data_IF_346585615275
#
_entry.id   IF_346585615275
#
_cell.length_a   1.000
_cell.length_b   1.000
_cell.length_c   1.000
_cell.angle_alpha   90.00
_cell.angle_beta   90.00
_cell.angle_gamma   90.00
#
_symmetry.space_group_name_H-M   'P 1'
#
loop_
_entity.id
_entity.type
_entity.pdbx_description
1 polymer ?
#
# COMPACT_ATOMS: atom_id res chain seq x y z
N UNK A 1 -98.71 6.05 -28.76
CA UNK A 1 -98.02 7.16 -29.35
C UNK A 1 -97.47 8.12 -28.41
N UNK A 2 -97.11 9.33 -28.24
CA UNK A 2 -96.67 10.07 -27.26
C UNK A 2 -97.79 10.72 -26.57
N UNK A 3 -97.95 11.62 -25.39
CA UNK A 3 -96.62 12.38 -24.81
C UNK A 3 -96.45 12.14 -22.97
N UNK A 4 -95.67 11.56 -22.56
CA UNK A 4 -94.68 13.00 -21.78
C UNK A 4 -95.15 13.38 -20.48
N UNK A 5 -93.78 13.10 -19.71
CA UNK A 5 -94.35 13.56 -18.04
C UNK A 5 -93.20 14.29 -17.34
N UNK A 6 -94.12 15.70 -16.62
CA UNK A 6 -92.90 16.85 -15.78
C UNK A 6 -91.56 16.66 -15.72
N UNK A 7 -90.37 17.29 -15.96
CA UNK A 7 -89.45 18.35 -14.76
C UNK A 7 -88.84 19.81 -15.46
N UNK A 8 -88.87 20.41 -14.45
CA UNK A 8 -87.54 21.57 -13.90
C UNK A 8 -87.50 22.57 -14.41
N UNK A 9 -86.20 23.30 -13.65
CA UNK A 9 -84.98 24.63 -14.23
C UNK A 9 -85.93 26.36 -14.18
N UNK A 10 -85.56 26.81 -13.57
CA UNK A 10 -83.78 27.23 -13.28
C UNK A 10 -84.17 27.57 -11.83
N UNK A 11 -83.99 29.34 -11.43
CA UNK A 11 -82.84 30.41 -11.74
C UNK A 11 -81.78 30.40 -10.41
N UNK A 12 -81.10 32.08 -10.31
CA UNK A 12 -80.24 32.23 -9.81
C UNK A 12 -80.07 33.07 -8.92
N UNK A 13 -78.91 32.68 -7.90
CA UNK A 13 -77.81 34.24 -7.05
C UNK A 13 -78.23 34.87 -5.46
N UNK A 14 -76.33 34.81 -5.34
CA UNK A 14 -75.79 35.49 -4.04
C UNK A 14 -76.50 34.07 -2.85
N UNK A 15 -75.66 34.59 -1.44
CA UNK A 15 -74.45 35.10 -1.69
C UNK A 15 -73.32 34.20 -1.14
N UNK A 16 -71.93 35.39 -1.38
CA UNK A 16 -70.77 34.98 -0.31
C UNK A 16 -69.89 35.32 0.77
N UNK A 17 -69.73 34.42 1.54
CA UNK A 17 -68.50 35.17 2.65
C UNK A 17 -68.11 33.74 3.71
N UNK A 18 -67.06 34.00 4.06
CA UNK A 18 -66.56 32.97 5.03
C UNK A 18 -65.98 32.18 5.52
N UNK A 19 -65.06 31.61 4.58
CA UNK A 19 -63.90 30.55 4.65
C UNK A 19 -62.79 31.33 4.31
N UNK A 20 -62.15 31.45 5.47
CA UNK A 20 -61.15 32.04 5.93
C UNK A 20 -59.77 30.79 5.90
N UNK A 21 -59.10 30.77 4.87
CA UNK A 21 -57.86 29.67 4.56
C UNK A 21 -56.75 29.43 5.64
N UNK A 22 -56.74 28.89 6.46
CA UNK A 22 -55.77 28.44 7.18
C UNK A 22 -54.89 28.09 5.82
N UNK A 23 -53.89 29.55 5.52
CA UNK A 23 -52.20 29.07 5.10
C UNK A 23 -51.73 28.24 5.84
N UNK A 24 -51.48 26.81 5.73
CA UNK A 24 -50.12 25.95 6.79
C UNK A 24 -49.63 26.82 5.95
N UNK A 25 -48.47 27.39 7.48
CA UNK A 25 -47.05 27.60 7.20
C UNK A 25 -47.05 26.75 7.12
N UNK A 26 -45.84 26.70 6.12
CA UNK A 26 -44.85 25.35 5.47
C UNK A 26 -43.51 25.98 6.70
N UNK A 27 -43.29 24.41 7.17
CA UNK A 27 -42.76 24.56 8.61
C UNK A 27 -41.49 24.27 8.19
N UNK A 28 -40.28 25.62 8.05
CA UNK A 28 -39.03 25.97 7.56
C UNK A 28 -38.47 24.81 8.39
N UNK A 29 -37.80 23.59 7.02
CA UNK A 29 -36.71 22.92 6.97
C UNK A 29 -35.59 23.12 7.99
N UNK A 30 -35.53 22.65 9.23
CA UNK A 30 -34.37 22.53 9.79
C UNK A 30 -33.20 22.87 9.23
N UNK A 31 -32.36 23.68 9.00
CA UNK A 31 -30.97 23.67 8.41
C UNK A 31 -30.28 22.58 8.40
N UNK A 32 -29.73 22.37 7.85
CA UNK A 32 -28.72 20.87 8.03
C UNK A 32 -27.23 21.88 8.88
N UNK A 33 -26.81 21.41 9.85
CA UNK A 33 -25.59 21.96 10.23
C UNK A 33 -24.30 20.87 10.16
N UNK A 34 -23.05 21.60 10.06
CA UNK A 34 -22.10 20.70 9.85
C UNK A 34 -20.95 21.11 10.64
N UNK A 35 -20.79 20.44 12.05
CA UNK A 35 -19.76 20.57 12.85
C UNK A 35 -18.45 19.77 12.39
N UNK A 36 -17.43 20.48 12.72
CA UNK A 36 -15.88 20.19 12.63
C UNK A 36 -15.31 20.26 14.16
N UNK A 37 -13.94 19.36 14.52
CA UNK A 37 -13.81 19.27 16.00
C UNK A 37 -14.66 20.22 16.78
N UNK A 38 -15.82 20.09 17.12
CA UNK A 38 -16.46 21.18 17.63
C UNK A 38 -16.84 22.46 17.58
N UNK A 39 -16.26 22.79 16.07
CA UNK A 39 -17.16 24.45 15.51
C UNK A 39 -17.72 23.68 14.52
N UNK A 40 -18.89 24.56 14.68
CA UNK A 40 -19.37 24.92 13.44
C UNK A 40 -19.42 25.57 12.04
N UNK A 41 -19.52 24.83 11.10
CA UNK A 41 -18.82 25.36 9.56
C UNK A 41 -20.07 26.08 9.20
N UNK A 42 -19.71 27.48 8.42
CA UNK A 42 -20.23 28.12 7.45
C UNK A 42 -19.72 27.95 6.20
N UNK A 43 -20.75 27.71 5.42
CA UNK A 43 -20.73 27.39 3.40
C UNK A 43 -21.56 29.10 2.93
N UNK A 44 -20.40 28.78 1.71
CA UNK A 44 -20.86 29.59 0.48
C UNK A 44 -22.15 29.25 -0.02
N UNK A 45 -22.35 27.59 -0.23
CA UNK A 45 -23.61 27.17 -0.79
C UNK A 45 -24.34 26.29 0.64
N UNK A 46 -25.24 27.06 1.37
CA UNK A 46 -25.64 25.77 2.65
C UNK A 46 -25.86 24.62 2.33
N UNK A 47 -25.62 23.25 3.38
CA UNK A 47 -25.82 21.62 3.30
C UNK A 47 -27.36 21.46 2.67
N UNK A 48 -27.56 21.01 1.37
CA UNK A 48 -28.88 20.32 0.76
C UNK A 48 -28.98 18.81 0.86
N UNK A 49 -30.56 18.93 1.21
CA UNK A 49 -31.05 17.34 0.95
C UNK A 49 -31.01 17.58 -0.49
N UNK A 50 -31.05 16.00 -1.47
CA UNK A 50 -31.20 15.46 -2.61
C UNK A 50 -31.38 13.98 -2.39
N UNK A 51 -32.58 13.46 -2.75
CA UNK A 51 -32.83 12.18 -2.45
C UNK A 51 -32.87 11.70 -1.25
N UNK A 52 -32.99 12.17 -0.44
CA UNK A 52 -32.77 11.41 1.27
C UNK A 52 -31.53 11.94 1.84
N UNK A 53 -30.34 12.10 1.33
CA UNK A 53 -28.85 12.46 1.26
C UNK A 53 -28.66 13.91 1.37
N UNK A 54 -28.09 13.86 2.15
CA UNK A 54 -27.24 15.33 2.66
C UNK A 54 -25.91 15.39 1.80
N UNK A 55 -25.98 16.31 1.35
CA UNK A 55 -24.83 17.10 0.49
C UNK A 55 -24.14 18.36 0.70
N UNK A 56 -22.86 18.42 1.08
CA UNK A 56 -22.33 19.92 1.47
C UNK A 56 -21.38 20.42 0.46
N UNK A 57 -20.84 21.53 0.42
CA UNK A 57 -20.13 22.56 -0.71
C UNK A 57 -18.50 21.59 -0.27
N UNK A 58 -17.96 20.93 -1.50
CA UNK A 58 -16.47 20.16 -1.32
C UNK A 58 -15.37 21.28 -0.59
N UNK A 59 -15.41 22.28 -2.05
CA UNK A 59 -14.39 23.13 -1.79
C UNK A 59 -14.21 23.90 0.01
N UNK A 60 -15.57 24.02 0.25
CA UNK A 60 -15.42 24.46 1.76
C UNK A 60 -15.06 23.91 3.06
N UNK A 61 -15.85 22.57 2.47
CA UNK A 61 -14.98 21.64 3.45
C UNK A 61 -13.97 21.22 3.89
N UNK A 62 -12.82 20.64 2.71
CA UNK A 62 -12.18 20.17 2.33
C UNK A 62 -10.70 21.44 2.53
N UNK A 63 -11.26 22.96 2.21
CA UNK A 63 -10.34 24.11 2.81
C UNK A 63 -10.09 23.77 4.23
N UNK A 64 -11.36 23.71 4.46
CA UNK A 64 -11.45 23.63 6.39
C UNK A 64 -10.88 22.66 6.95
N UNK A 65 -10.50 21.50 6.33
CA UNK A 65 -10.04 19.77 6.75
C UNK A 65 -7.99 20.48 6.40
N UNK A 66 -7.65 21.30 5.86
CA UNK A 66 -6.72 21.46 5.69
C UNK A 66 -5.93 21.14 4.13
N UNK A 67 -6.95 20.75 3.45
CA UNK A 67 -6.93 20.65 1.73
C UNK A 67 -6.11 21.88 1.02
N UNK A 68 -5.50 21.27 0.24
CA UNK A 68 -5.50 22.92 -1.15
C UNK A 68 -6.29 22.25 -2.06
N UNK A 69 -7.11 23.05 -2.36
CA UNK A 69 -8.28 23.14 -3.01
C UNK A 69 -8.09 23.91 -4.60
N UNK A 70 -7.52 23.24 -5.88
CA UNK A 70 -7.44 23.33 -6.83
C UNK A 70 -8.62 23.48 -7.89
N UNK A 71 -8.68 23.89 -8.58
CA UNK A 71 -9.89 23.88 -10.44
C UNK A 71 -8.97 23.47 -11.58
N UNK A 72 -8.53 22.83 -12.00
CA UNK A 72 -8.29 22.98 -13.65
C UNK A 72 -9.41 23.07 -14.63
N UNK A 73 -9.29 24.11 -15.00
CA UNK A 73 -10.72 24.90 -15.94
C UNK A 73 -10.37 24.12 -17.47
N UNK A 74 -8.91 23.32 -17.57
CA UNK A 74 -9.10 22.66 -18.83
C UNK A 74 -9.44 21.47 -19.08
N UNK A 75 -8.77 20.53 -17.80
CA UNK A 75 -9.79 19.32 -17.98
C UNK A 75 -10.86 18.82 -17.26
N UNK A 76 -11.13 20.17 -16.65
CA UNK A 76 -12.90 20.12 -15.74
C UNK A 76 -12.53 19.76 -14.38
N UNK A 77 -11.10 19.42 -13.59
CA UNK A 77 -10.63 18.31 -12.69
C UNK A 77 -10.78 19.72 -11.35
N UNK A 78 -12.01 18.89 -10.24
CA UNK A 78 -11.98 19.61 -8.83
C UNK A 78 -9.94 18.90 -8.37
N UNK A 79 -8.95 19.22 -7.80
CA UNK A 79 -7.82 18.81 -7.44
C UNK A 79 -7.78 19.26 -5.43
N UNK A 80 -7.92 18.48 -4.88
CA UNK A 80 -7.49 18.57 -3.42
C UNK A 80 -6.47 17.55 -2.77
N UNK A 81 -5.43 18.39 -1.72
CA UNK A 81 -3.93 17.83 -1.77
C UNK A 81 -4.29 18.17 -0.35
N UNK A 82 -3.73 17.58 0.69
CA UNK A 82 -3.41 17.49 2.13
C UNK A 82 -2.30 16.53 1.73
N UNK A 83 -1.17 16.23 2.96
CA UNK A 83 0.05 15.72 3.25
C UNK A 83 0.00 14.24 2.65
N UNK A 84 -1.14 13.53 2.96
CA UNK A 84 -1.30 12.30 2.98
C UNK A 84 -2.29 11.56 1.70
N UNK A 85 -3.18 12.64 1.40
CA UNK A 85 -4.64 12.36 0.75
C UNK A 85 -4.41 13.58 -0.97
N UNK A 86 -4.01 12.90 -1.84
CA UNK A 86 -4.63 13.52 -3.20
C UNK A 86 -5.92 13.06 -3.70
N UNK A 87 -6.74 13.86 -4.10
CA UNK A 87 -8.02 13.16 -4.57
C UNK A 87 -8.24 13.77 -5.66
N UNK A 88 -8.93 13.57 -6.93
CA UNK A 88 -9.17 13.91 -8.16
C UNK A 88 -10.46 13.94 -8.60
N UNK A 89 -11.32 14.55 -8.97
CA UNK A 89 -13.11 14.61 -9.02
C UNK A 89 -13.64 15.26 -10.57
N UNK A 90 -13.76 14.85 -11.16
CA UNK A 90 -14.89 15.73 -12.22
C UNK A 90 -16.23 15.99 -12.26
N UNK A 91 -16.71 16.88 -12.06
CA UNK A 91 -18.41 16.82 -11.90
C UNK A 91 -18.59 16.15 -12.62
N UNK A 92 -19.54 15.53 -12.21
CA UNK A 92 -20.59 14.72 -13.30
C UNK A 92 -19.71 13.36 -14.33
N UNK A 93 -18.87 13.41 -13.11
CA UNK A 93 -18.24 11.78 -13.39
C UNK A 93 -18.77 10.61 -12.35
N UNK A 94 -18.82 9.22 -12.51
CA UNK A 94 -19.00 8.80 -11.56
C UNK A 94 -17.91 7.87 -10.77
N UNK A 95 -16.68 8.46 -11.41
CA UNK A 95 -15.33 8.10 -10.30
C UNK A 95 -14.54 9.37 -9.71
N UNK A 96 -13.71 9.25 -9.08
CA UNK A 96 -12.82 10.11 -8.47
C UNK A 96 -11.80 9.08 -7.95
N UNK A 97 -10.87 9.99 -7.78
CA UNK A 97 -9.47 9.28 -7.65
C UNK A 97 -9.00 9.66 -6.91
N UNK A 98 -8.44 8.55 -5.96
CA UNK A 98 -8.07 8.73 -4.23
C UNK A 98 -6.48 7.95 -4.10
N UNK A 99 -5.37 9.31 -4.32
CA UNK A 99 -4.21 8.80 -4.53
C UNK A 99 -3.92 7.74 -5.75
N UNK A 100 -4.29 8.13 -6.73
CA UNK A 100 -4.52 7.71 -8.12
C UNK A 100 -5.38 6.47 -8.37
N UNK A 101 -6.12 5.94 -7.48
CA UNK A 101 -6.75 4.73 -6.97
C UNK A 101 -8.11 5.10 -7.67
N UNK A 102 -9.18 4.53 -8.30
CA UNK A 102 -10.50 4.86 -8.18
C UNK A 102 -11.40 4.30 -7.91
N UNK A 103 -12.09 5.42 -7.39
CA UNK A 103 -12.85 5.10 -6.31
C UNK A 103 -14.52 5.35 -6.57
N UNK A 104 -15.75 4.67 -6.73
CA UNK A 104 -17.32 4.67 -7.24
C UNK A 104 -17.74 6.07 -6.41
N UNK A 105 -17.41 7.38 -6.92
CA UNK A 105 -18.39 8.52 -6.77
C UNK A 105 -19.98 8.55 -7.21
N UNK A 106 -20.52 7.64 -8.08
CA UNK A 106 -21.76 7.78 -8.53
C UNK A 106 -23.05 7.91 -7.55
N UNK A 107 -23.84 9.12 -7.79
CA UNK A 107 -24.86 9.43 -6.98
C UNK A 107 -24.42 9.73 -5.17
N UNK A 108 -22.71 10.04 -5.20
CA UNK A 108 -22.65 11.06 -4.49
C UNK A 108 -21.63 12.07 -4.63
N UNK A 109 -21.83 12.76 -6.19
CA UNK A 109 -21.00 13.96 -6.14
C UNK A 109 -22.32 14.87 -7.50
N UNK A 110 -22.54 15.57 -6.95
CA UNK A 110 -23.44 17.09 -7.22
C UNK A 110 -23.00 18.36 -8.53
N UNK A 111 -23.39 18.57 -9.04
CA UNK A 111 -23.00 19.95 -9.20
C UNK A 111 -24.61 20.80 -9.20
N UNK A 112 -24.42 22.17 -8.23
CA UNK A 112 -25.50 22.45 -8.13
C UNK A 112 -24.82 24.33 -7.79
N UNK A 113 -25.62 25.25 -9.14
CA UNK A 113 -25.49 26.54 -8.76
C UNK A 113 -23.89 26.66 -9.13
N UNK A 114 -22.99 25.67 -9.81
CA UNK A 114 -22.00 26.18 -9.90
C UNK A 114 -20.98 25.54 -9.05
N UNK A 115 -21.07 25.04 -7.96
CA UNK A 115 -20.80 24.52 -6.63
C UNK A 115 -20.81 22.95 -7.26
N UNK A 116 -19.42 22.32 -5.96
CA UNK A 116 -19.07 20.75 -6.14
C UNK A 116 -19.78 20.39 -4.95
N UNK A 117 -20.86 19.52 -5.10
CA UNK A 117 -21.67 19.38 -3.88
C UNK A 117 -21.12 17.57 -3.52
N UNK A 118 -20.77 17.20 -2.25
CA UNK A 118 -20.34 16.12 -2.44
C UNK A 118 -21.35 15.41 -1.25
N UNK A 119 -21.83 14.36 -1.46
CA UNK A 119 -22.40 13.69 -0.49
C UNK A 119 -21.72 12.96 1.10
N UNK A 120 -22.40 13.27 2.12
CA UNK A 120 -21.73 14.02 3.42
C UNK A 120 -21.08 12.25 4.23
N UNK A 121 -21.88 11.23 3.60
CA UNK A 121 -21.29 9.84 4.18
C UNK A 121 -19.56 9.69 3.20
N UNK A 122 -19.74 10.17 1.92
CA UNK A 122 -18.28 10.27 1.23
C UNK A 122 -17.22 10.86 1.63
N UNK A 123 -17.51 12.26 2.59
CA UNK A 123 -16.29 12.47 3.42
C UNK A 123 -15.95 11.77 3.65
N UNK A 124 -16.03 10.72 4.80
CA UNK A 124 -15.34 9.54 5.25
C UNK A 124 -13.91 8.92 4.39
N UNK A 125 -14.62 8.59 3.01
CA UNK A 125 -14.06 7.61 1.97
C UNK A 125 -12.69 8.78 1.26
N UNK A 126 -13.33 10.02 0.72
CA UNK A 126 -12.34 11.20 0.65
C UNK A 126 -11.28 11.89 1.54
N UNK A 127 -12.15 11.86 2.99
CA UNK A 127 -11.04 12.50 3.35
C UNK A 127 -10.19 12.07 4.99
N UNK A 128 -10.57 10.57 4.65
CA UNK A 128 -10.80 9.53 6.06
C UNK A 128 -11.00 9.76 7.34
N UNK A 129 -11.05 10.87 7.63
CA UNK A 129 -11.85 11.43 9.01
C UNK A 129 -13.29 11.22 9.30
N UNK A 130 -13.40 11.04 10.79
CA UNK A 130 -14.67 10.58 11.01
C UNK A 130 -15.61 11.30 10.76
N UNK A 131 -17.36 10.88 10.37
CA UNK A 131 -18.16 11.56 10.01
C UNK A 131 -19.75 10.47 10.52
N UNK A 132 -19.99 11.52 11.65
CA UNK A 132 -21.06 11.19 13.03
C UNK A 132 -21.90 11.86 12.61
N UNK A 133 -23.79 11.62 12.37
CA UNK A 133 -24.70 12.43 11.84
C UNK A 133 -26.34 12.08 13.17
N UNK A 134 -26.38 13.41 13.50
CA UNK A 134 -27.83 13.40 14.33
C UNK A 134 -28.85 13.58 13.66
N UNK A 135 -29.60 12.76 13.23
CA UNK A 135 -30.96 12.97 12.48
C UNK A 135 -31.90 14.25 13.07
N UNK A 136 -32.26 14.23 14.24
CA UNK A 136 -33.30 14.69 15.15
C UNK A 136 -32.71 16.47 15.05
N UNK A 137 -31.41 16.48 14.86
CA UNK A 137 -30.87 18.12 14.97
C UNK A 137 -30.38 18.54 13.64
N UNK A 138 -30.56 17.40 12.82
CA UNK A 138 -29.69 17.34 11.35
C UNK A 138 -28.02 17.84 11.34
N UNK A 139 -27.32 17.27 12.63
CA UNK A 139 -26.00 17.79 12.24
C UNK A 139 -25.28 16.50 11.96
N UNK A 140 -24.42 17.09 11.21
CA UNK A 140 -23.73 16.37 10.77
C UNK A 140 -22.26 16.72 11.83
N UNK A 141 -21.62 15.77 12.42
CA UNK A 141 -20.39 15.96 13.45
C UNK A 141 -18.77 15.60 12.35
N UNK A 142 -18.29 16.20 11.87
CA UNK A 142 -16.66 15.51 11.19
C UNK A 142 -15.57 15.60 12.22
N UNK A 143 -14.91 14.96 12.68
CA UNK A 143 -13.47 14.72 13.52
C UNK A 143 -12.37 14.23 12.98
N UNK A 144 -11.38 14.06 13.31
CA UNK A 144 -10.08 13.80 13.56
C UNK A 144 -10.04 12.83 14.30
N UNK A 145 -9.43 11.27 13.89
CA UNK A 145 -9.17 10.60 14.29
C UNK A 145 -8.00 10.62 15.81
N UNK A 146 -7.41 11.79 15.70
CA UNK A 146 -5.92 11.71 15.99
C UNK A 146 -5.85 13.20 16.21
N UNK A 147 -4.82 13.96 16.58
CA UNK A 147 -4.62 15.53 16.90
C UNK A 147 -3.81 15.30 15.21
N UNK A 148 -4.32 16.45 14.25
CA UNK A 148 -2.90 17.27 13.45
C UNK A 148 -1.92 17.17 13.53
N UNK A 149 -1.43 17.20 15.42
CA UNK A 149 0.09 17.42 15.50
C UNK A 149 0.75 16.39 15.33
N UNK A 150 0.50 15.29 16.04
CA UNK A 150 0.56 13.59 15.98
C UNK A 150 0.49 13.23 14.44
N UNK A 151 -0.78 13.59 14.09
CA UNK A 151 -0.79 13.07 12.38
C UNK A 151 0.18 13.57 11.77
N UNK A 152 0.66 14.62 11.22
CA UNK A 152 2.15 15.21 11.65
C UNK A 152 3.48 14.52 11.58
N UNK A 153 3.62 14.85 13.01
CA UNK A 153 5.11 14.00 13.30
C UNK A 153 5.06 12.83 13.05
N UNK A 154 4.35 11.72 13.05
CA UNK A 154 4.06 10.44 12.44
C UNK A 154 4.80 10.62 11.01
N UNK A 155 4.17 11.42 10.38
CA UNK A 155 4.00 11.39 8.77
C UNK A 155 6.05 11.95 8.37
N UNK A 156 6.70 12.61 9.36
CA UNK A 156 7.44 13.58 9.29
C UNK A 156 8.78 12.88 9.64
N UNK A 157 8.61 11.66 10.08
CA UNK A 157 9.30 10.62 10.93
C UNK A 157 9.64 9.69 9.33
N UNK A 158 8.56 9.40 8.83
CA UNK A 158 8.25 8.59 7.37
C UNK A 158 9.37 9.81 6.49
N UNK A 159 8.64 10.47 6.13
CA UNK A 159 9.43 12.00 4.96
C UNK A 159 10.70 11.81 5.55
N UNK A 160 11.17 11.49 6.85
CA UNK A 160 12.71 11.85 7.33
C UNK A 160 13.22 10.01 6.52
N UNK A 161 12.40 9.21 6.55
CA UNK A 161 13.42 7.52 6.38
C UNK A 161 13.64 7.96 4.86
N UNK A 162 12.67 8.35 4.10
CA UNK A 162 12.95 8.36 2.33
C UNK A 162 13.78 9.68 1.82
N UNK A 163 14.03 10.52 3.02
CA UNK A 163 14.99 11.24 2.69
C UNK A 163 16.78 10.55 3.19
N UNK A 164 16.56 10.36 4.00
CA UNK A 164 17.68 9.64 4.77
C UNK A 164 17.91 8.25 3.73
N UNK A 165 17.36 7.72 2.90
CA UNK A 165 17.54 6.24 2.34
C UNK A 165 18.36 7.11 0.60
N UNK A 166 17.26 8.19 0.28
CA UNK A 166 18.25 8.96 -1.17
C UNK A 166 19.48 9.72 -0.61
N UNK A 167 19.34 10.06 0.33
CA UNK A 167 21.37 10.74 1.12
C UNK A 167 22.30 9.34 0.93
N UNK A 168 21.80 8.11 1.05
CA UNK A 168 22.65 6.87 1.23
C UNK A 168 23.30 7.15 2.87
N UNK A 169 22.16 7.31 4.02
CA UNK A 169 22.63 8.15 5.36
C UNK A 169 22.32 6.41 5.76
N UNK A 170 23.01 6.09 5.97
CA UNK A 170 22.87 4.05 6.83
C UNK A 170 22.58 4.35 8.42
N UNK A 171 23.68 5.18 8.59
CA UNK A 171 23.58 6.08 10.38
C UNK A 171 22.57 6.65 10.46
N UNK A 172 22.07 7.38 9.73
CA UNK A 172 20.86 8.31 9.99
C UNK A 172 19.87 7.76 10.02
N UNK A 173 19.49 6.57 8.95
CA UNK A 173 18.45 5.21 8.63
C UNK A 173 18.88 5.08 10.17
N UNK A 174 19.47 4.17 10.89
CA UNK A 174 19.53 3.97 11.97
C UNK A 174 19.48 4.57 13.66
N UNK A 175 19.46 6.05 13.38
CA UNK A 175 18.82 6.68 14.19
C UNK A 175 17.59 6.98 14.40
N UNK A 176 16.62 6.53 13.06
CA UNK A 176 15.32 6.41 12.98
C UNK A 176 14.35 5.04 14.36
N UNK A 177 15.65 4.20 14.42
CA UNK A 177 14.80 3.40 15.27
C UNK A 177 14.81 2.98 16.59
N UNK A 178 14.15 2.70 17.55
CA UNK A 178 13.83 3.00 18.86
C UNK A 178 15.46 1.49 19.05
N UNK A 179 15.44 2.19 20.12
CA UNK A 179 16.89 1.03 20.88
C UNK A 179 16.93 -0.15 21.54
N UNK A 180 15.04 -0.57 21.20
CA UNK A 180 15.25 -1.56 21.70
C UNK A 180 13.97 -2.29 20.40
N UNK A 181 14.36 -1.78 19.00
CA UNK A 181 14.04 -2.55 18.28
C UNK A 181 14.82 -4.05 17.39
N UNK A 182 14.11 -5.19 17.19
CA UNK A 182 14.26 -6.18 17.34
C UNK A 182 14.64 -6.29 15.77
N UNK A 183 14.73 -5.20 15.07
CA UNK A 183 15.35 -5.05 13.21
C UNK A 183 16.64 -4.94 13.89
N UNK A 184 17.39 -4.31 14.84
CA UNK A 184 18.71 -3.75 14.93
C UNK A 184 19.43 -4.43 15.56
N UNK A 185 19.04 -6.30 15.69
CA UNK A 185 19.90 -7.19 16.21
C UNK A 185 20.83 -7.62 14.71
N UNK A 186 20.64 -7.58 13.41
CA UNK A 186 21.30 -8.38 12.22
C UNK A 186 21.31 -6.99 11.41
N UNK A 187 21.34 -5.72 12.13
CA UNK A 187 21.29 -4.75 10.92
C UNK A 187 22.89 -3.82 10.34
N UNK A 188 23.10 -4.35 9.48
CA UNK A 188 24.37 -3.39 8.24
C UNK A 188 24.04 -1.98 8.01
N UNK A 189 23.63 -1.04 8.76
CA UNK A 189 23.99 0.19 8.45
C UNK A 189 24.36 0.47 6.71
N UNK A 190 25.90 -0.48 6.59
CA UNK A 190 26.99 0.25 5.51
C UNK A 190 26.10 -0.69 4.40
N UNK A 191 25.02 -1.59 4.36
CA UNK A 191 24.36 -1.82 2.93
C UNK A 191 23.52 -0.80 2.21
N UNK A 192 22.84 0.15 2.96
CA UNK A 192 22.56 1.63 2.27
C UNK A 192 23.56 2.63 1.77
N UNK A 193 24.40 2.12 2.29
CA UNK A 193 26.02 3.13 1.28
C UNK A 193 26.45 2.73 0.08
N UNK A 194 26.04 1.16 0.61
CA UNK A 194 26.10 0.50 -0.93
C UNK A 194 24.71 0.21 -1.93
N UNK A 195 23.83 0.17 -1.47
CA UNK A 195 22.57 -0.23 -2.30
C UNK A 195 21.19 0.91 -2.45
N UNK A 196 22.32 2.09 -3.68
CA UNK A 196 22.28 3.55 -4.05
C UNK A 196 20.11 2.52 -4.63
N UNK A 197 19.74 3.29 -3.72
CA UNK A 197 18.06 2.47 -4.17
C UNK A 197 17.28 4.04 -3.63
N UNK A 198 15.79 4.34 -4.32
CA UNK A 198 15.19 5.41 -3.77
C UNK A 198 13.66 4.53 -3.50
N UNK A 199 13.06 4.66 -2.70
CA UNK A 199 11.66 4.44 -2.16
C UNK A 199 10.47 5.52 -2.85
N UNK A 200 9.93 5.25 -3.23
CA UNK A 200 8.53 6.26 -3.10
C UNK A 200 7.08 5.43 -2.13
N UNK A 201 6.70 6.34 -1.14
CA UNK A 201 5.18 5.71 -0.94
C UNK A 201 4.12 5.95 -1.77
N UNK A 202 3.74 5.02 -2.28
CA UNK A 202 2.38 5.37 -3.56
C UNK A 202 1.19 5.01 -2.46
N UNK A 203 1.11 4.54 -0.79
CA UNK A 203 -0.53 4.99 -0.35
C UNK A 203 0.35 4.54 1.67
N UNK A 204 0.22 5.78 1.96
CA UNK A 204 -0.12 6.07 3.48
C UNK A 204 -1.49 5.84 4.33
N UNK A 205 -1.43 5.45 5.31
CA UNK A 205 -2.48 4.22 5.95
C UNK A 205 -1.97 5.05 7.66
N UNK A 206 -2.51 5.53 8.57
CA UNK A 206 -2.61 5.60 9.88
C UNK A 206 -3.58 4.91 9.95
N UNK A 207 -3.26 3.38 10.79
CA UNK A 207 -4.69 2.77 11.48
C UNK A 207 -4.37 2.74 12.75
N UNK A 208 -3.57 3.23 13.61
CA UNK A 208 -4.10 4.25 15.46
C UNK A 208 -2.81 5.11 15.46
N UNK A 209 -3.45 5.84 16.33
CA UNK A 209 -2.17 6.59 16.73
C UNK A 209 -2.50 6.38 18.98
N UNK A 210 -1.78 6.57 18.80
CA UNK A 210 -1.62 6.83 20.85
C UNK A 210 -0.73 7.36 21.64
N UNK A 211 -1.35 7.67 22.71
CA UNK A 211 -0.10 8.70 23.39
C UNK A 211 1.61 7.75 23.62
N UNK A 212 1.74 6.70 23.61
CA UNK A 212 2.84 6.08 23.02
C UNK A 212 3.02 5.06 21.92
N UNK A 213 2.57 4.72 21.30
CA UNK A 213 2.80 3.89 20.15
C UNK A 213 1.48 4.12 18.79
N UNK A 214 2.51 4.13 17.35
CA UNK A 214 1.28 4.59 16.45
C UNK A 214 1.68 3.64 15.44
N UNK A 215 0.65 2.98 14.32
CA UNK A 215 0.69 1.78 13.82
C UNK A 215 0.18 2.35 12.22
N UNK A 216 1.35 2.37 11.03
CA UNK A 216 1.14 2.95 9.69
C UNK A 216 1.28 1.81 8.68
N UNK A 217 0.21 1.31 7.94
CA UNK A 217 0.54 0.99 6.50
C UNK A 217 0.71 1.93 5.84
N UNK A 218 1.82 1.24 4.79
CA UNK A 218 2.24 1.77 3.78
C UNK A 218 2.50 1.06 2.45
N UNK A 219 2.03 1.57 1.39
CA UNK A 219 2.23 0.51 0.00
C UNK A 219 3.69 1.40 -0.44
N UNK A 220 4.82 0.72 -0.84
CA UNK A 220 6.29 1.55 -1.58
C UNK A 220 6.62 1.05 -2.74
N UNK A 221 7.39 2.09 -3.27
CA UNK A 221 8.06 1.04 -4.59
C UNK A 221 9.39 1.52 -4.28
N UNK A 222 10.61 0.39 -4.48
CA UNK A 222 11.98 0.74 -4.48
C UNK A 222 12.36 0.88 -5.76
N UNK A 223 12.94 1.90 -6.22
CA UNK A 223 14.27 1.08 -7.45
C UNK A 223 15.40 1.62 -7.17
N UNK A 224 15.99 0.98 -7.87
CA UNK A 224 17.66 0.81 -7.97
C UNK A 224 18.00 2.21 -8.62
N UNK A 225 18.63 2.92 -8.18
CA UNK A 225 19.52 4.28 -8.84
C UNK A 225 20.92 3.97 -8.84
N UNK A 226 21.51 3.10 -8.35
CA UNK A 226 22.96 2.45 -8.55
C UNK A 226 23.74 1.46 -7.68
N UNK A 227 24.73 1.59 -7.35
CA UNK A 227 25.10 0.53 -6.56
C UNK A 227 24.92 -1.08 -6.66
N UNK A 228 25.41 -1.65 -5.45
CA UNK A 228 25.24 -2.89 -4.81
C UNK A 228 23.55 -3.66 -5.81
N UNK A 229 23.89 -4.88 -5.96
CA UNK A 229 22.42 -5.86 -6.44
C UNK A 229 21.05 -5.13 -5.42
N UNK A 230 20.64 -5.01 -6.44
CA UNK A 230 18.80 -5.02 -5.89
C UNK A 230 17.70 -5.88 -6.66
N UNK A 231 16.51 -6.09 -6.02
CA UNK A 231 15.58 -6.67 -7.20
C UNK A 231 14.22 -5.25 -6.30
N UNK A 232 14.57 -4.44 -7.53
CA UNK A 232 13.23 -3.32 -7.57
C UNK A 232 11.91 -3.62 -7.22
N UNK A 233 11.50 -3.39 -6.44
CA UNK A 233 9.92 -3.76 -5.61
C UNK A 233 8.77 -3.30 -5.28
N UNK A 234 7.55 -3.48 -4.99
CA UNK A 234 7.23 -3.12 -4.15
C UNK A 234 6.22 -3.78 -3.28
N UNK A 235 6.66 -3.33 -1.76
CA UNK A 235 6.23 -4.03 -0.67
C UNK A 235 4.39 -3.05 -0.29
N UNK A 236 3.83 -3.94 0.62
CA UNK A 236 2.98 -3.22 1.76
C UNK A 236 3.72 -3.65 3.06
N UNK A 237 4.01 -2.64 4.07
CA UNK A 237 4.96 -2.75 4.92
C UNK A 237 3.35 -2.11 6.06
N UNK A 238 3.91 -2.86 7.05
CA UNK A 238 3.15 -2.33 8.53
C UNK A 238 4.62 -1.34 9.55
N UNK A 239 4.59 -0.58 9.89
CA UNK A 239 5.42 0.09 10.02
C UNK A 239 4.92 0.18 12.00
N UNK A 240 5.27 -0.46 12.87
CA UNK A 240 4.94 -0.17 14.31
C UNK A 240 5.56 0.71 14.67
N UNK A 241 5.50 2.62 15.20
CA UNK A 241 5.89 3.20 15.47
C UNK A 241 6.13 3.78 17.61
N UNK A 242 7.31 4.40 18.08
CA UNK A 242 6.86 4.28 19.08
C UNK A 242 7.44 5.32 20.05
N UNK A 243 6.92 6.40 20.87
CA UNK A 243 7.88 7.52 21.08
C UNK A 243 8.75 6.76 22.31
N UNK A 244 10.45 7.42 21.62
CA UNK A 244 11.37 7.52 22.37
C UNK A 244 11.87 8.85 23.08
N UNK A 245 11.79 9.10 24.75
CA UNK A 245 12.33 10.27 24.95
C UNK A 245 11.63 11.48 24.69
N UNK A 246 10.09 10.84 24.09
CA UNK A 246 9.24 12.14 23.10
C UNK A 246 9.22 12.07 22.07
N UNK A 247 9.94 11.71 21.08
CA UNK A 247 9.92 11.59 20.26
C UNK A 247 9.66 10.50 19.40
N UNK A 248 9.12 10.19 18.19
CA UNK A 248 8.24 8.95 17.16
C UNK A 248 9.76 8.45 16.45
N UNK A 249 9.80 6.95 16.71
CA UNK A 249 10.67 6.56 16.30
C UNK A 249 10.23 5.34 15.71
N UNK A 250 10.80 4.23 14.82
CA UNK A 250 10.42 3.38 14.79
C UNK A 250 10.87 1.93 15.41
N UNK A 251 9.54 1.59 16.19
CA UNK A 251 10.12 0.34 16.77
C UNK A 251 10.43 -1.15 15.73
N UNK A 252 9.31 -1.07 14.81
CA UNK A 252 9.47 -2.00 13.48
C UNK A 252 8.61 -2.32 12.31
N UNK A 253 9.04 -2.88 11.63
CA UNK A 253 8.70 -2.73 10.40
C UNK A 253 8.31 -4.11 9.61
N UNK A 254 6.98 -4.85 9.47
CA UNK A 254 6.33 -6.01 8.61
C UNK A 254 6.16 -6.13 7.47
N UNK A 255 7.11 -6.72 6.23
CA UNK A 255 6.47 -6.52 5.27
C UNK A 255 5.62 -7.61 5.01
N UNK A 256 4.21 -6.94 5.01
CA UNK A 256 2.92 -7.82 4.58
C UNK A 256 2.77 -8.66 3.10
N UNK A 257 3.67 -7.41 2.17
CA UNK A 257 3.65 -8.73 1.09
C UNK A 257 4.76 -7.88 0.27
N UNK A 258 5.09 -8.60 -0.99
CA UNK A 258 6.56 -8.21 -1.88
C UNK A 258 6.58 -8.39 -3.14
N UNK A 259 6.28 -7.81 -3.77
CA UNK A 259 6.10 -7.99 -5.47
C UNK A 259 7.53 -7.09 -6.08
N UNK A 260 8.30 -8.23 -6.24
CA UNK A 260 9.49 -8.05 -7.55
C UNK A 260 8.76 -7.33 -8.86
N UNK A 261 9.61 -6.22 -9.19
CA UNK A 261 9.24 -5.73 -10.14
C UNK A 261 9.93 -5.95 -11.99
N UNK A 262 9.41 -5.25 -12.70
CA UNK A 262 10.12 -5.84 -14.08
C UNK A 262 10.24 -6.87 -14.56
N UNK A 263 11.01 -7.50 -15.24
CA UNK A 263 11.40 -8.46 -15.95
C UNK A 263 12.35 -9.30 -15.36
N UNK A 264 12.17 -10.60 -14.86
CA UNK A 264 13.27 -11.40 -13.54
C UNK A 264 14.71 -11.73 -13.60
N UNK A 265 14.52 -12.15 -15.68
CA UNK A 265 15.60 -12.66 -16.33
C UNK A 265 16.42 -11.63 -16.46
N UNK A 266 15.99 -10.16 -16.89
CA UNK A 266 17.16 -9.28 -16.86
C UNK A 266 17.51 -8.56 -15.25
N UNK A 267 17.60 -9.50 -13.91
CA UNK A 267 18.16 -9.73 -12.93
C UNK A 267 19.54 -9.69 -13.06
N UNK A 268 19.76 -10.86 -14.36
CA UNK A 268 21.03 -11.25 -14.47
C UNK A 268 22.08 -10.34 -15.51
N UNK A 269 21.14 -9.30 -15.68
CA UNK A 269 21.95 -7.68 -16.27
C UNK A 269 22.74 -7.09 -15.18
N UNK A 270 22.68 -7.16 -14.04
CA UNK A 270 23.19 -6.74 -13.26
C UNK A 270 24.35 -7.65 -12.61
N UNK A 271 24.79 -8.08 -13.17
CA UNK A 271 26.77 -9.58 -13.00
C UNK A 271 27.46 -8.42 -12.52
N UNK A 272 28.52 -8.66 -11.80
CA UNK A 272 29.52 -8.17 -11.47
C UNK A 272 30.66 -9.11 -11.75
N UNK A 273 31.82 -8.03 -12.22
CA UNK A 273 33.12 -9.33 -12.41
C UNK A 273 34.13 -9.43 -11.20
N UNK A 274 34.16 -11.02 -10.99
CA UNK A 274 34.68 -10.96 -9.79
C UNK A 274 35.81 -12.02 -10.27
N UNK A 275 37.16 -11.81 -9.47
CA UNK A 275 38.40 -12.49 -9.83
C UNK A 275 37.81 -14.19 -10.39
N UNK A 276 39.02 -14.50 -11.25
CA UNK A 276 38.36 -15.87 -11.38
C UNK A 276 38.31 -16.93 -10.61
N UNK A 277 39.28 -17.36 -9.89
CA UNK A 277 39.14 -18.14 -8.68
C UNK A 277 37.66 -18.08 -7.95
N UNK A 278 37.50 -17.04 -7.55
CA UNK A 278 36.52 -16.45 -6.69
C UNK A 278 35.09 -17.35 -7.27
N UNK A 279 35.26 -16.74 -9.02
CA UNK A 279 34.03 -17.61 -9.95
C UNK A 279 34.25 -18.70 -10.03
N UNK A 280 35.02 -19.59 -9.90
CA UNK A 280 35.64 -20.90 -10.32
C UNK A 280 34.53 -21.51 -8.78
N UNK A 281 34.79 -20.82 -7.72
CA UNK A 281 34.81 -21.78 -6.49
C UNK A 281 32.82 -21.47 -6.24
N UNK A 282 32.30 -20.30 -6.65
CA UNK A 282 31.06 -20.04 -6.63
C UNK A 282 30.21 -21.30 -7.65
N UNK A 283 30.79 -21.22 -8.64
CA UNK A 283 30.57 -22.09 -9.62
C UNK A 283 30.41 -23.68 -9.34
N UNK A 284 31.41 -24.40 -8.80
CA UNK A 284 31.58 -25.48 -7.87
C UNK A 284 30.96 -25.81 -6.89
N UNK A 285 30.75 -24.60 -5.81
CA UNK A 285 29.55 -24.81 -5.12
C UNK A 285 28.07 -25.29 -5.36
N UNK A 286 27.72 -24.18 -6.90
CA UNK A 286 26.02 -24.52 -6.80
C UNK A 286 26.04 -25.28 -7.71
N UNK A 287 26.62 -25.96 -9.16
CA UNK A 287 27.07 -27.37 -9.26
C UNK A 287 26.95 -28.49 -8.44
N UNK A 288 28.02 -28.48 -7.26
CA UNK A 288 27.99 -29.84 -5.94
C UNK A 288 26.15 -29.53 -5.85
N UNK A 289 25.84 -28.32 -5.53
CA UNK A 289 24.05 -28.41 -4.86
C UNK A 289 23.68 -28.72 -5.46
N UNK A 290 23.40 -28.34 -6.86
CA UNK A 290 22.37 -29.20 -8.23
C UNK A 290 22.48 -30.44 -8.38
N UNK A 291 23.75 -30.87 -8.53
CA UNK A 291 24.22 -32.11 -8.92
C UNK A 291 23.19 -33.21 -7.25
N UNK A 292 23.42 -32.69 -6.35
CA UNK A 292 23.48 -33.36 -5.09
C UNK A 292 21.46 -33.38 -4.84
N UNK A 293 21.41 -32.29 -5.82
CA UNK A 293 19.81 -32.20 -5.86
C UNK A 293 19.20 -33.31 -6.81
N UNK A 294 19.63 -33.17 -8.05
CA UNK A 294 19.29 -34.44 -8.89
C UNK A 294 19.60 -35.86 -8.57
N UNK A 295 21.06 -36.42 -7.99
CA UNK A 295 20.96 -37.17 -7.41
C UNK A 295 19.95 -37.70 -5.98
N UNK A 296 18.71 -37.06 -5.37
CA UNK A 296 18.36 -36.94 -4.25
C UNK A 296 19.03 -36.63 -3.04
N UNK A 297 20.32 -36.56 -3.25
CA UNK A 297 21.26 -37.19 -2.00
C UNK A 297 21.39 -35.96 -1.29
N UNK A 298 20.17 -35.87 0.28
CA UNK A 298 19.88 -34.42 1.44
C UNK A 298 21.49 -34.50 1.79
N UNK A 299 22.17 -35.46 2.26
CA UNK A 299 23.51 -35.31 3.00
C UNK A 299 24.58 -34.32 2.24
N UNK A 300 24.13 -34.47 1.14
CA UNK A 300 25.29 -33.86 0.31
C UNK A 300 24.91 -32.38 -0.36
N UNK A 301 23.16 -32.07 -0.21
CA UNK A 301 22.74 -30.84 -0.06
C UNK A 301 23.20 -29.79 0.90
N UNK A 302 22.62 -30.90 1.99
CA UNK A 302 23.32 -30.08 3.74
C UNK A 302 24.75 -29.63 3.66
N UNK A 303 25.61 -30.50 2.94
CA UNK A 303 26.89 -30.69 3.02
C UNK A 303 27.86 -29.17 2.34
N UNK A 304 26.63 -28.89 1.28
CA UNK A 304 27.06 -27.52 0.53
C UNK A 304 26.73 -26.36 1.17
N UNK A 305 25.95 -26.51 2.34
CA UNK A 305 25.44 -25.07 2.74
C UNK A 305 26.26 -25.00 4.32
N UNK A 306 26.13 -23.84 4.65
CA UNK A 306 26.94 -22.84 6.20
C UNK A 306 25.90 -22.42 6.74
N UNK A 307 25.77 -23.26 8.16
CA UNK A 307 24.52 -23.25 8.67
C UNK A 307 25.38 -22.06 10.14
N UNK A 308 24.23 -21.46 10.59
CA UNK A 308 24.45 -20.91 11.50
C UNK A 308 23.95 -21.10 12.88
N UNK A 309 23.09 -22.14 12.78
CA UNK A 309 22.58 -23.00 13.74
C UNK A 309 22.05 -24.43 13.18
N UNK A 310 22.16 -25.72 14.18
CA UNK A 310 21.50 -26.64 13.67
C UNK A 310 20.04 -26.90 13.82
N UNK A 311 19.23 -25.79 14.45
CA UNK A 311 17.73 -25.58 14.19
C UNK A 311 17.62 -24.96 12.79
N UNK A 312 18.42 -24.07 12.50
CA UNK A 312 18.12 -23.64 10.76
C UNK A 312 18.18 -25.13 9.83
N UNK A 313 19.58 -25.41 10.12
CA UNK A 313 19.77 -26.88 9.51
C UNK A 313 18.74 -27.89 9.92
N UNK A 314 18.10 -28.10 10.75
CA UNK A 314 16.92 -28.92 10.84
C UNK A 314 15.30 -28.62 10.32
N UNK A 315 15.44 -27.21 9.94
CA UNK A 315 14.31 -26.63 9.09
C UNK A 315 14.78 -26.51 7.77
N UNK A 316 15.75 -26.18 7.23
CA UNK A 316 16.79 -26.40 5.69
C UNK A 316 15.88 -28.16 5.24
N UNK A 317 16.70 -28.97 5.97
CA UNK A 317 16.83 -30.64 6.01
C UNK A 317 15.34 -30.94 5.52
N UNK A 318 14.07 -30.08 6.05
CA UNK A 318 12.66 -30.52 6.24
C UNK A 318 12.45 -30.21 4.61
N UNK A 319 12.74 -29.06 4.40
CA UNK A 319 12.18 -28.37 2.79
C UNK A 319 12.71 -28.81 2.19
N UNK A 320 13.63 -29.40 2.16
CA UNK A 320 14.21 -29.96 1.14
C UNK A 320 14.18 -31.36 0.56
N UNK A 321 13.70 -32.78 1.74
CA UNK A 321 13.36 -33.61 1.49
C UNK A 321 11.75 -33.23 0.81
N UNK A 322 11.09 -33.01 0.98
CA UNK A 322 9.77 -32.53 -0.07
C UNK A 322 10.53 -32.18 -1.31
N UNK A 323 10.91 -31.25 -1.47
CA UNK A 323 11.55 -30.98 -3.02
C UNK A 323 12.10 -32.25 -3.63
N UNK A 324 12.82 -32.99 -2.65
CA UNK A 324 13.93 -33.92 -3.46
C UNK A 324 12.54 -35.30 -3.52
N UNK A 325 12.33 -35.59 -2.96
CA UNK A 325 11.14 -36.64 -2.95
C UNK A 325 10.28 -36.49 -4.64
N UNK A 326 10.30 -34.76 -5.08
CA UNK A 326 9.49 -34.91 -6.29
C UNK A 326 10.08 -34.10 -7.29
N UNK A 327 11.18 -33.97 -7.24
CA UNK A 327 12.39 -33.69 -8.39
C UNK A 327 12.75 -35.22 -8.96
N UNK A 328 13.06 -35.03 -10.33
CA UNK A 328 13.23 -35.96 -10.89
C UNK A 328 14.69 -35.69 -11.51
N UNK A 329 14.71 -34.43 -12.10
CA UNK A 329 16.13 -33.98 -12.57
C UNK A 329 16.19 -32.61 -12.26
N UNK A 330 17.51 -32.12 -12.49
CA UNK A 330 17.73 -30.76 -12.23
C UNK A 330 19.16 -30.11 -13.06
N UNK A 331 19.28 -28.49 -13.59
CA UNK A 331 20.01 -28.43 -14.95
C UNK A 331 20.16 -27.00 -13.66
N UNK A 332 21.52 -26.78 -14.00
CA UNK A 332 22.10 -25.02 -13.97
C UNK A 332 22.04 -24.21 -15.55
N UNK A 333 20.98 -23.66 -15.88
CA UNK A 333 20.64 -23.23 -16.90
C UNK A 333 21.65 -21.99 -17.09
N UNK A 334 21.05 -20.92 -16.62
CA UNK A 334 22.19 -19.49 -16.01
C UNK A 334 22.36 -19.37 -15.05
N UNK A 335 23.70 -19.11 -14.59
CA UNK A 335 24.04 -17.97 -13.59
C UNK A 335 24.96 -16.81 -13.73
N UNK A 336 25.21 -15.95 -12.29
CA UNK A 336 25.65 -14.94 -12.06
C UNK A 336 26.21 -14.24 -10.79
N UNK A 337 27.46 -13.97 -10.51
CA UNK A 337 27.39 -12.86 -9.13
C UNK A 337 26.89 -11.86 -9.37
N UNK A 338 26.28 -11.42 -8.51
CA UNK A 338 25.43 -10.45 -8.62
C UNK A 338 25.67 -8.94 -7.26
N UNK A 339 26.35 -9.31 -6.18
CA UNK A 339 27.48 -8.92 -5.49
C UNK A 339 28.99 -9.73 -4.91
N UNK A 340 29.30 -8.87 -4.34
CA UNK A 340 30.75 -9.58 -3.65
C UNK A 340 31.85 -8.22 -2.70
N UNK A 341 31.73 -9.06 -1.68
CA UNK A 341 32.60 -7.99 -0.64
C UNK A 341 33.82 -8.00 -1.05
N UNK A 342 34.08 -8.58 -1.77
CA UNK A 342 35.76 -8.60 -2.12
C UNK A 342 36.67 -9.26 -0.98
N UNK A 343 35.89 -10.18 -0.38
CA UNK A 343 36.50 -11.02 0.51
C UNK A 343 35.81 -12.22 0.76
N UNK A 344 35.10 -12.43 1.86
CA UNK A 344 34.13 -13.78 2.05
C UNK A 344 32.72 -13.78 1.88
N UNK A 345 32.13 -12.57 1.14
CA UNK A 345 30.64 -12.41 1.12
C UNK A 345 30.55 -12.92 -0.72
N UNK A 346 29.66 -13.51 -1.09
CA UNK A 346 29.06 -13.05 -2.54
C UNK A 346 27.59 -13.43 -2.49
N UNK A 347 26.64 -12.76 -3.71
CA UNK A 347 25.38 -12.98 -4.15
C UNK A 347 25.48 -13.39 -5.37
N UNK A 348 24.60 -14.80 -5.26
CA UNK A 348 24.62 -15.37 -7.19
C UNK A 348 23.22 -15.08 -7.23
N UNK A 349 22.53 -15.09 -8.11
CA UNK A 349 21.57 -15.65 -9.31
C UNK A 349 21.87 -16.74 -9.81
N UNK A 350 20.63 -17.45 -9.84
CA UNK A 350 20.99 -18.66 -10.37
C UNK A 350 19.57 -19.46 -10.91
N UNK A 351 19.07 -19.25 -12.34
CA UNK A 351 18.16 -20.05 -13.09
C UNK A 351 18.00 -21.59 -13.02
N UNK A 352 17.52 -22.09 -12.47
CA UNK A 352 17.43 -23.49 -12.17
C UNK A 352 16.30 -24.21 -13.08
N UNK A 353 16.50 -25.41 -13.39
CA UNK A 353 15.57 -26.23 -14.29
C UNK A 353 15.01 -27.21 -13.97
N UNK A 354 13.83 -27.31 -13.43
CA UNK A 354 13.20 -28.72 -12.26
C UNK A 354 12.62 -29.77 -13.27
N UNK A 355 12.68 -30.80 -13.40
CA UNK A 355 11.93 -31.86 -13.95
C UNK A 355 10.80 -32.11 -12.57
N UNK A 356 9.76 -32.16 -12.52
CA UNK A 356 9.21 -32.73 -11.49
C UNK A 356 8.02 -33.62 -11.48
N UNK A 357 7.83 -34.16 -10.63
CA UNK A 357 6.78 -35.82 -10.89
C UNK A 357 5.48 -35.16 -9.88
N UNK A 358 4.63 -34.50 -9.72
CA UNK A 358 3.36 -34.71 -9.56
C UNK A 358 2.48 -36.13 -9.48
N UNK A 359 2.80 -36.64 -9.71
CA UNK A 359 2.41 -38.14 -9.90
C UNK A 359 1.09 -38.66 -10.51
N UNK A 360 1.06 -37.33 -11.23
CA UNK A 360 -0.59 -37.57 -12.39
C UNK A 360 0.07 -36.61 -13.92
N UNK A 361 1.06 -36.10 -13.65
CA UNK A 361 2.15 -35.37 -14.81
C UNK A 361 3.28 -35.04 -14.39
N UNK A 362 4.20 -35.15 -15.38
CA UNK A 362 6.11 -34.59 -15.05
C UNK A 362 5.45 -32.77 -15.50
N UNK A 363 6.62 -31.84 -15.33
CA UNK A 363 6.44 -30.69 -16.24
C UNK A 363 7.72 -30.15 -15.62
N UNK A 364 8.20 -29.29 -16.74
CA UNK A 364 9.08 -28.77 -16.23
C UNK A 364 9.29 -27.14 -15.89
N UNK A 365 9.94 -26.75 -14.70
CA UNK A 365 10.30 -25.67 -14.02
C UNK A 365 11.10 -24.82 -14.16
N UNK A 366 10.86 -23.37 -14.72
CA UNK A 366 12.47 -22.90 -14.56
C UNK A 366 12.38 -21.55 -13.24
N UNK A 367 13.17 -21.83 -12.35
CA UNK A 367 13.36 -21.20 -11.08
C UNK A 367 14.63 -20.12 -11.30
N UNK A 368 14.54 -18.87 -10.72
CA UNK A 368 15.28 -17.94 -10.84
C UNK A 368 15.21 -17.69 -9.14
N UNK A 369 16.18 -18.41 -8.60
CA UNK A 369 16.79 -18.00 -7.15
C UNK A 369 18.01 -16.95 -7.19
N UNK A 370 17.43 -16.44 -5.81
CA UNK A 370 19.03 -15.07 -5.50
C UNK A 370 19.08 -15.93 -4.19
N UNK A 371 20.62 -16.05 -3.95
CA UNK A 371 21.08 -16.95 -3.37
C UNK A 371 22.76 -16.38 -2.59
N UNK A 372 22.75 -16.17 -1.10
CA UNK A 372 24.07 -15.70 -0.53
C UNK A 372 25.03 -17.12 -0.41
N UNK A 373 26.35 -16.23 -0.42
CA UNK A 373 27.48 -17.62 -0.24
C UNK A 373 28.70 -16.95 0.33
N UNK A 374 28.70 -17.90 1.42
CA UNK A 374 30.37 -17.77 2.19
C UNK A 374 31.53 -18.26 2.13
N UNK A 375 32.25 -17.60 2.01
CA UNK A 375 33.90 -18.46 2.33
C UNK A 375 34.19 -19.15 3.44
N UNK A 376 34.77 -20.22 3.97
CA UNK A 376 34.86 -20.73 4.92
C UNK A 376 35.92 -21.52 4.70
N UNK A 377 36.87 -21.95 5.26
CA UNK A 377 38.19 -22.81 5.41
C UNK A 377 38.91 -23.09 3.55
N UNK A 378 39.05 -22.47 3.07
CA UNK A 378 39.12 -22.81 1.70
C UNK A 378 37.73 -22.66 0.31
N UNK A 379 36.95 -23.19 0.87
CA UNK A 379 35.79 -23.29 -0.01
C UNK A 379 34.25 -22.35 0.24
N UNK A 380 33.55 -22.01 -0.58
CA UNK A 380 32.65 -21.23 -0.69
C UNK A 380 31.05 -22.54 -0.45
N UNK A 381 30.26 -21.55 0.12
CA UNK A 381 29.16 -22.69 0.44
C UNK A 381 28.00 -21.49 0.94
N UNK A 382 26.87 -22.53 0.46
CA UNK A 382 25.44 -21.69 0.24
C UNK A 382 24.90 -20.80 1.99
N UNK A 383 24.17 -19.67 1.63
CA UNK A 383 23.31 -19.80 2.61
C UNK A 383 22.23 -20.44 2.74
N UNK A 384 21.45 -20.93 3.40
CA UNK A 384 20.43 -21.70 3.68
C UNK A 384 19.39 -21.18 3.44
N UNK A 385 19.15 -19.57 3.80
CA UNK A 385 18.21 -18.76 3.61
C UNK A 385 17.66 -17.87 2.26
N UNK A 386 17.89 -18.85 1.10
CA UNK A 386 17.77 -18.67 -0.14
C UNK A 386 16.24 -17.40 -0.95
N UNK A 387 15.87 -16.64 -1.60
CA UNK A 387 15.25 -16.56 -2.03
C UNK A 387 14.66 -16.76 -3.24
N UNK A 388 13.73 -17.30 -3.81
CA UNK A 388 12.58 -17.47 -4.89
C UNK A 388 12.59 -16.39 -5.38
N UNK A 389 12.75 -15.90 -6.90
CA UNK A 389 12.53 -14.69 -7.19
C UNK A 389 11.75 -14.76 -8.05
N UNK A 390 11.31 -15.69 -8.75
CA UNK A 390 10.12 -16.37 -10.01
C UNK A 390 9.95 -17.91 -10.27
N UNK A 391 9.38 -18.45 -10.87
CA UNK A 391 9.12 -20.05 -11.38
C UNK A 391 8.08 -19.67 -12.33
N UNK A 392 8.29 -20.49 -13.67
CA UNK A 392 7.87 -20.17 -14.84
C UNK A 392 7.66 -21.91 -15.50
N UNK A 393 6.60 -22.05 -16.11
CA UNK A 393 6.68 -23.57 -16.54
C UNK A 393 8.04 -23.71 -17.57
N UNK A 394 8.18 -24.33 -18.23
CA UNK A 394 8.60 -24.80 -19.48
C UNK A 394 8.75 -25.76 -20.85
N UNK A 395 8.50 -25.74 -21.82
CA UNK A 395 7.56 -26.51 -22.43
C UNK A 395 8.45 -28.26 -22.39
#
# INVERSE_FOLDING_TARGET
>A
MKAIMKKCTAILLASILGLTGLAAAAAAETPVRVVLNGEVLSFEVDPILIDGRTYVEFRTLFTRLGYKVDYDHATRTVKATSPQRQIEMTPGKDTVLINGNPVDGKDLIRLVNGRTMVGLRFVITLSGKEVDWDGPTRTATVRDRWSPEEEKAVLELLDKRLLLEAENDGEGLTALYTSDSPLLVDWDPSYWERAHTVTTFEEVVIESITDTEAVVRVKDKTVKVGGAFFIENRAEVLYTLRKENGQWKIHNEEVLNLIPLGDPHKLFDQAVDVPEDVRAGLLEMTETLIRAIGDKNLDAVLAAMAFGSEEQKQRTAASFRSMLDQTNDSELEKWAVVDYDGSERATILAALVFETDAGIARFKTRTIIVADAKFIDGKWFMQPDYGIVHTEPIP
#
